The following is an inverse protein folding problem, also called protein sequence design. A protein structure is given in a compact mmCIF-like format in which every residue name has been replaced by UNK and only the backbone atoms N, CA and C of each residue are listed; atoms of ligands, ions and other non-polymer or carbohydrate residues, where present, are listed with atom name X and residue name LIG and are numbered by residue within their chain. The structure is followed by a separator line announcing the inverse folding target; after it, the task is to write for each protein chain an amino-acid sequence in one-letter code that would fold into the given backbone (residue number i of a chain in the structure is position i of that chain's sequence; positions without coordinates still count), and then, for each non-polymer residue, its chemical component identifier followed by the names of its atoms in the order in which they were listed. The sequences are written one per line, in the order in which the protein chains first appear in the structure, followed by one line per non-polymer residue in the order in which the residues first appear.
data_IF_898226092517
#
_entry.id   IF_898226092517
#
_cell.length_a   1.000
_cell.length_b   1.000
_cell.length_c   1.000
_cell.angle_alpha   90.00
_cell.angle_beta   90.00
_cell.angle_gamma   90.00
#
_symmetry.space_group_name_H-M   'P 1'
#
loop_
_entity.id
_entity.type
_entity.pdbx_description
1 polymer ?
#
# COMPACT_ATOMS: atom_id res chain seq x y z
N UNK A 1 -6.43 -31.82 22.75
CA UNK A 1 -5.40 -31.46 22.02
C UNK A 1 -5.44 -30.14 20.82
N UNK A 2 -4.61 -29.28 21.47
CA UNK A 2 -4.93 -28.12 20.54
C UNK A 2 -3.70 -27.24 20.24
N UNK A 3 -2.14 -27.64 20.43
CA UNK A 3 -1.35 -26.92 20.35
C UNK A 3 -0.62 -25.56 19.59
N UNK A 4 -1.74 -25.84 18.61
CA UNK A 4 -1.05 -24.49 17.45
C UNK A 4 -2.89 -23.76 17.42
N UNK A 5 -3.90 -23.51 18.73
CA UNK A 5 -4.67 -22.44 18.62
C UNK A 5 -4.33 -21.82 20.01
N UNK A 6 -4.45 -20.44 19.46
CA UNK A 6 -4.92 -19.44 21.31
C UNK A 6 -6.12 -19.17 21.60
N UNK A 7 -6.24 -19.56 22.57
CA UNK A 7 -7.30 -19.02 23.66
C UNK A 7 -7.70 -17.30 23.50
N UNK A 8 -8.66 -16.88 24.16
CA UNK A 8 -8.97 -15.53 23.64
C UNK A 8 -8.48 -14.30 24.63
N UNK A 9 -7.80 -15.19 25.99
CA UNK A 9 -6.77 -14.51 26.68
C UNK A 9 -5.67 -14.50 26.27
N UNK A 10 -5.08 -15.34 25.36
CA UNK A 10 -3.33 -14.99 24.98
C UNK A 10 -3.62 -14.38 23.96
N UNK A 11 -4.53 -14.29 22.69
CA UNK A 11 -5.06 -13.14 21.52
C UNK A 11 -4.88 -11.63 22.52
N UNK A 12 -5.83 -11.95 23.34
CA UNK A 12 -5.59 -10.26 23.73
C UNK A 12 -3.97 -10.05 24.87
N UNK A 13 -3.54 -10.44 25.02
CA UNK A 13 -2.11 -10.52 25.78
C UNK A 13 -1.13 -10.42 24.32
N UNK A 14 -1.34 -10.95 23.25
CA UNK A 14 -0.21 -11.12 22.38
C UNK A 14 -0.69 -9.97 21.49
N UNK A 15 -1.88 -9.25 21.52
CA UNK A 15 -1.73 -7.95 21.09
C UNK A 15 -1.61 -6.79 21.54
N UNK A 16 -1.97 -6.77 22.60
CA UNK A 16 -1.36 -5.84 23.22
C UNK A 16 -0.12 -5.29 23.83
N UNK A 17 0.65 -6.98 23.74
CA UNK A 17 1.95 -6.65 23.82
C UNK A 17 3.03 -6.50 22.49
N UNK A 18 2.21 -6.53 21.04
CA UNK A 18 2.77 -6.30 19.97
C UNK A 18 2.36 -5.14 19.39
N UNK A 19 1.58 -4.55 19.63
CA UNK A 19 1.26 -3.07 19.84
C UNK A 19 1.92 -2.40 20.51
N UNK A 20 1.80 -2.49 21.83
CA UNK A 20 3.10 -1.80 22.64
C UNK A 20 4.71 -1.49 22.06
N UNK A 21 5.03 -2.50 22.05
CA UNK A 21 6.42 -3.02 20.86
C UNK A 21 6.58 -2.31 19.93
N UNK A 22 5.39 -2.31 18.82
CA UNK A 22 5.67 -1.40 17.80
C UNK A 22 5.05 0.01 18.14
N UNK A 23 4.26 0.41 18.67
CA UNK A 23 5.01 1.68 18.91
C UNK A 23 6.13 2.14 19.15
N UNK A 24 6.74 1.60 20.28
CA UNK A 24 8.39 2.19 20.74
C UNK A 24 9.34 1.79 19.87
N UNK A 25 9.01 0.42 18.99
CA UNK A 25 10.57 0.01 18.19
C UNK A 25 10.15 0.35 16.56
N UNK A 26 9.15 0.70 16.23
CA UNK A 26 8.48 0.90 14.90
C UNK A 26 9.90 1.07 14.06
N UNK A 27 10.79 1.07 13.50
CA UNK A 27 11.53 1.57 12.18
C UNK A 27 10.37 2.58 11.79
N UNK A 28 11.01 3.91 11.29
CA UNK A 28 10.81 5.34 10.52
C UNK A 28 10.57 4.91 9.07
N UNK A 29 9.90 5.01 8.06
CA UNK A 29 9.79 4.54 6.73
C UNK A 29 8.87 5.50 6.21
N UNK A 30 8.68 6.03 5.23
CA UNK A 30 8.00 6.88 4.14
C UNK A 30 6.50 6.33 3.58
N UNK A 31 6.04 5.39 3.94
CA UNK A 31 4.79 5.04 3.15
C UNK A 31 3.39 4.68 4.37
N UNK A 32 2.93 4.40 5.31
CA UNK A 32 3.36 4.98 7.79
C UNK A 32 3.81 6.51 8.75
N UNK A 33 4.54 7.09 8.91
CA UNK A 33 4.37 8.72 8.50
C UNK A 33 3.85 9.83 7.46
N UNK A 34 2.48 9.57 7.75
CA UNK A 34 1.10 9.73 7.37
C UNK A 34 -0.13 9.92 8.00
N UNK A 35 0.21 10.38 9.42
CA UNK A 35 -0.38 11.82 10.27
C UNK A 35 -1.40 12.50 9.52
N UNK A 36 -3.07 12.61 10.11
CA UNK A 36 -3.65 13.53 9.93
C UNK A 36 -3.89 13.51 8.16
N UNK A 37 -3.41 12.16 6.81
CA UNK A 37 -3.91 12.42 6.19
C UNK A 37 -5.31 11.70 6.12
N UNK A 38 -6.11 12.25 4.66
CA UNK A 38 -7.13 11.44 4.48
C UNK A 38 -7.03 10.25 3.94
N UNK A 39 -8.57 8.91 4.43
CA UNK A 39 -7.86 7.71 4.42
C UNK A 39 -7.55 7.46 2.50
N UNK A 40 -8.47 8.04 1.53
CA UNK A 40 -8.01 7.88 0.01
C UNK A 40 -6.06 8.23 -0.26
N UNK A 41 -6.10 9.46 0.28
CA UNK A 41 -3.98 9.36 0.67
C UNK A 41 -3.55 8.41 0.92
N UNK A 42 -4.06 7.46 2.02
CA UNK A 42 -3.12 6.50 2.73
C UNK A 42 -3.50 5.55 2.00
N UNK A 43 -4.62 5.28 1.30
CA UNK A 43 -4.91 4.01 0.37
C UNK A 43 -3.82 4.18 -0.70
N UNK A 44 -3.54 5.06 -1.23
CA UNK A 44 -2.78 5.56 -2.28
C UNK A 44 -1.32 5.11 -2.05
N UNK A 45 -1.39 5.63 -0.68
CA UNK A 45 0.27 5.78 -0.32
C UNK A 45 0.86 4.44 0.10
N UNK A 46 -0.11 3.32 0.75
CA UNK A 46 0.30 1.95 1.16
C UNK A 46 -0.09 1.35 -0.03
N UNK A 47 -0.77 1.24 -1.16
CA UNK A 47 -0.79 0.56 -2.65
C UNK A 47 0.67 0.87 -3.41
N UNK A 48 1.22 1.75 -3.75
CA UNK A 48 2.71 2.42 -4.45
C UNK A 48 3.63 1.69 -3.20
N UNK A 49 3.49 1.39 -2.00
CA UNK A 49 5.10 0.98 -1.16
C UNK A 49 4.73 -0.85 -1.18
N UNK A 50 3.35 -1.03 -1.16
CA UNK A 50 3.56 -2.44 -0.76
C UNK A 50 3.89 -3.27 -2.67
N UNK A 51 2.90 -2.50 -3.98
CA UNK A 51 3.44 -3.31 -4.82
C UNK A 51 5.74 -2.52 -5.12
N UNK A 52 5.62 -1.61 -4.45
CA UNK A 52 7.10 -1.35 -4.42
C UNK A 52 7.92 -2.78 -4.00
N UNK A 53 7.50 -3.01 -3.04
CA UNK A 53 8.15 -4.04 -1.77
C UNK A 53 8.07 -5.36 -2.03
N UNK A 54 7.18 -5.73 -3.36
CA UNK A 54 7.18 -7.06 -4.03
C UNK A 54 8.67 -7.45 -4.34
N UNK A 55 9.30 -8.54 -3.89
CA UNK A 55 10.59 -8.66 -4.48
C UNK A 55 11.66 -7.66 -4.00
N UNK A 56 11.45 -6.60 -3.18
CA UNK A 56 12.67 -5.83 -3.95
C UNK A 56 13.16 -5.04 -2.16
N UNK A 57 13.54 -5.22 -2.05
CA UNK A 57 14.29 -4.40 -0.28
C UNK A 57 14.39 -3.19 -0.23
N UNK A 58 13.78 -3.55 1.33
CA UNK A 58 13.39 -1.78 2.36
C UNK A 58 14.22 -0.64 1.96
N UNK A 59 15.58 -1.02 1.96
CA UNK A 59 16.29 0.05 1.92
C UNK A 59 16.49 0.63 0.64
N UNK A 60 16.29 -0.21 -0.87
CA UNK A 60 16.19 0.17 -2.29
C UNK A 60 14.86 1.22 -2.43
N UNK A 61 14.10 0.58 -1.59
CA UNK A 61 12.42 1.13 -1.59
C UNK A 61 12.55 2.54 -1.19
N UNK A 62 13.01 2.65 -0.42
CA UNK A 62 12.94 4.30 0.57
C UNK A 62 13.17 5.09 -0.77
N UNK A 63 13.73 5.43 -1.50
CA UNK A 63 14.36 6.19 -1.97
C UNK A 63 13.43 6.18 -3.53
N UNK A 64 12.96 5.46 -3.90
CA UNK A 64 12.24 5.60 -4.89
C UNK A 64 10.72 5.40 -4.89
N UNK A 65 10.59 5.58 -3.53
CA UNK A 65 8.94 5.87 -2.97
C UNK A 65 8.93 6.97 -2.06
N UNK A 66 10.30 7.83 -2.00
CA UNK A 66 10.02 9.63 -2.22
C UNK A 66 10.45 10.38 -3.27
N UNK A 67 10.89 9.68 -4.38
CA UNK A 67 11.06 10.24 -5.43
C UNK A 67 10.12 10.11 -6.00
N UNK A 68 8.93 9.18 -6.10
CA UNK A 68 7.43 8.87 -6.76
C UNK A 68 6.59 9.77 -6.23
N UNK A 69 6.52 9.51 -4.55
CA UNK A 69 5.62 10.18 -4.10
C UNK A 69 5.70 11.93 -4.22
N UNK A 70 6.86 12.36 -4.63
CA UNK A 70 7.48 13.92 -5.11
C UNK A 70 6.88 13.94 -6.81
N UNK A 71 6.55 13.01 -7.26
CA UNK A 71 6.00 13.77 -8.39
C UNK A 71 4.58 13.34 -8.74
N UNK A 72 3.76 12.34 -7.94
CA UNK A 72 2.51 11.76 -8.06
C UNK A 72 2.13 11.71 -6.29
N UNK A 73 1.59 12.94 -5.79
CA UNK A 73 1.41 12.78 -4.16
C UNK A 73 0.40 11.88 -3.89
N UNK A 74 -1.01 11.65 -4.79
CA UNK A 74 -1.60 11.11 -4.90
C UNK A 74 -2.09 10.37 -6.11
N UNK A 75 -3.54 9.61 -6.25
CA UNK A 75 -4.13 8.99 -7.01
C UNK A 75 -4.54 9.78 -8.52
N UNK A 76 -4.93 10.36 -8.60
CA UNK A 76 -4.85 12.04 -9.40
C UNK A 76 -3.82 11.94 -10.23
N UNK A 77 -3.30 12.39 -9.73
CA UNK A 77 -1.81 12.88 -10.26
C UNK A 77 -1.05 11.84 -10.97
N UNK A 78 -1.08 10.58 -10.37
CA UNK A 78 -0.34 9.68 -11.17
C UNK A 78 -1.61 8.68 -12.45
N UNK A 79 -2.54 9.13 -12.16
CA UNK A 79 -3.60 9.47 -13.52
C UNK A 79 -3.07 10.03 -14.28
N UNK A 80 -2.57 11.43 -14.65
CA UNK A 80 -2.85 12.43 -14.98
C UNK A 80 -1.05 11.68 -15.74
N UNK A 81 -0.69 10.95 -15.22
CA UNK A 81 0.80 10.68 -15.66
C UNK A 81 1.04 10.40 -17.05
N UNK A 82 2.06 10.14 -17.35
CA UNK A 82 2.34 9.52 -19.46
C UNK A 82 2.97 8.07 -18.73
N UNK A 83 2.36 6.61 -19.32
CA UNK A 83 3.08 5.60 -19.13
C UNK A 83 5.03 5.69 -19.25
N UNK A 84 5.58 6.12 -19.72
CA UNK A 84 6.75 6.81 -20.04
C UNK A 84 7.61 7.20 -19.17
N UNK A 85 6.95 8.22 -18.55
CA UNK A 85 7.24 9.42 -17.02
C UNK A 85 7.06 8.03 -16.30
N UNK A 86 6.11 6.87 -15.59
CA UNK A 86 6.08 6.27 -14.55
C UNK A 86 6.96 5.19 -14.85
N UNK A 87 7.60 4.57 -16.06
CA UNK A 87 8.27 3.41 -16.43
C UNK A 87 10.11 4.21 -15.79
N UNK A 88 10.00 5.61 -16.23
CA UNK A 88 11.13 6.35 -16.06
C UNK A 88 11.62 6.75 -14.99
N UNK A 89 10.50 6.71 -13.95
CA UNK A 89 10.57 6.63 -12.41
C UNK A 89 10.81 5.52 -11.68
N UNK A 90 10.01 4.19 -12.26
CA UNK A 90 10.27 3.15 -11.83
C UNK A 90 11.86 2.46 -12.53
N UNK A 91 12.47 2.97 -13.05
CA UNK A 91 14.01 2.56 -13.82
C UNK A 91 14.92 2.52 -12.43
N UNK A 92 15.20 0.70 -12.72
CA UNK A 92 16.24 0.38 -11.83
C UNK A 92 15.47 -0.99 -10.66
N UNK A 93 14.36 -0.29 -10.39
CA UNK A 93 13.22 -1.39 -9.57
C UNK A 93 13.01 -2.99 -9.70
N UNK A 94 13.07 -3.10 -10.92
CA UNK A 94 12.97 -4.43 -11.89
C UNK A 94 11.11 -4.70 -11.76
N UNK A 95 10.90 -5.67 -12.53
CA UNK A 95 9.20 -6.57 -12.45
C UNK A 95 8.59 -4.78 -13.21
N UNK A 96 8.99 -3.85 -14.16
CA UNK A 96 7.90 -3.25 -14.76
C UNK A 96 6.93 -3.52 -14.58
N UNK A 97 5.94 -4.68 -15.08
CA UNK A 97 4.66 -4.94 -14.88
C UNK A 97 4.01 -4.30 -13.42
N UNK A 98 5.12 -4.19 -12.50
CA UNK A 98 4.14 -3.56 -11.08
C UNK A 98 4.03 -2.05 -11.46
N UNK A 99 4.92 -0.95 -12.71
CA UNK A 99 4.39 0.44 -12.97
C UNK A 99 3.22 0.53 -13.62
N UNK A 100 3.22 -0.64 -14.70
CA UNK A 100 1.98 -0.71 -15.31
C UNK A 100 0.27 -0.51 -15.35
N UNK A 101 0.54 -1.87 -13.52
CA UNK A 101 -0.45 -2.14 -12.91
C UNK A 101 -0.66 -1.04 -11.92
N UNK A 102 0.00 0.32 -11.03
CA UNK A 102 -0.11 0.63 -10.25
C UNK A 102 -0.75 1.77 -11.28
N UNK A 103 -0.58 2.73 -12.73
CA UNK A 103 -0.83 3.46 -13.70
C UNK A 103 -2.63 2.87 -13.82
N UNK A 104 -2.18 1.67 -14.42
CA UNK A 104 -3.72 1.29 -14.39
C UNK A 104 -4.82 0.96 -13.40
N UNK A 105 -4.33 0.91 -12.70
CA UNK A 105 -4.77 1.46 -10.90
C UNK A 105 -5.64 2.56 -10.78
N UNK A 106 -4.55 3.39 -11.46
CA UNK A 106 -4.60 4.86 -11.12
C UNK A 106 -5.99 5.04 -11.76
N UNK A 107 -5.85 4.79 -13.20
CA UNK A 107 -6.74 5.17 -14.13
C UNK A 107 -7.84 4.16 -14.05
N UNK A 108 -8.11 3.46 -13.47
CA UNK A 108 -9.26 2.98 -13.09
C UNK A 108 -9.71 3.22 -12.14
N UNK A 109 -9.42 3.61 -10.83
CA UNK A 109 -10.04 4.52 -9.92
C UNK A 109 -10.62 5.45 -9.90
N UNK A 110 -10.13 6.84 -10.85
CA UNK A 110 -10.53 8.00 -11.11
C UNK A 110 -11.49 7.19 -12.23
N UNK A 111 -12.03 6.38 -12.87
CA UNK A 111 -12.47 6.45 -13.89
C UNK A 111 -14.49 5.69 -13.97
N UNK A 112 -13.71 4.16 -12.83
CA UNK A 112 -14.73 3.55 -12.09
C UNK A 112 -15.26 3.78 -10.87
N UNK A 113 -14.78 4.76 -10.11
CA UNK A 113 -14.65 5.06 -8.55
C UNK A 113 -14.61 6.11 -8.10
N UNK A 114 -14.29 7.38 -9.00
CA UNK A 114 -14.87 8.98 -8.45
C UNK A 114 -13.42 9.36 -8.14
N UNK A 115 -12.57 8.66 -8.28
CA UNK A 115 -11.25 8.89 -7.78
C UNK A 115 -11.23 8.05 -6.24
N UNK A 116 -12.12 7.62 -5.49
CA UNK A 116 -11.81 7.19 -4.53
C UNK A 116 -11.64 5.77 -4.27
N UNK A 117 -10.66 5.48 -2.98
CA UNK A 117 -10.52 4.09 -3.62
C UNK A 117 -11.47 3.26 -2.69
N UNK A 118 -11.90 1.81 -3.38
CA UNK A 118 -12.82 0.76 -3.09
C UNK A 118 -12.68 0.41 -1.18
N UNK A 119 -13.35 0.88 -0.75
CA UNK A 119 -13.35 0.33 0.77
C UNK A 119 -13.67 -1.23 0.89
N UNK A 120 -14.10 -1.87 -0.39
CA UNK A 120 -14.40 -3.72 -0.01
C UNK A 120 -13.27 -4.16 -0.39
N UNK A 121 -13.02 -5.02 0.19
CA UNK A 121 -11.84 -6.37 -0.16
C UNK A 121 -11.99 -6.89 -1.30
N UNK A 122 -13.06 -7.30 -1.74
CA UNK A 122 -13.41 -8.33 -2.53
C UNK A 122 -13.43 -7.35 -4.21
N UNK A 123 -14.02 -6.05 -3.97
CA UNK A 123 -13.43 -5.34 -5.01
C UNK A 123 -11.76 -5.17 -5.22
N UNK A 124 -11.11 -4.38 -4.15
CA UNK A 124 -9.83 -4.21 -4.28
C UNK A 124 -8.99 -5.35 -4.76
N UNK A 125 -9.76 -6.67 -4.93
CA UNK A 125 -9.05 -7.71 -5.56
C UNK A 125 -8.99 -8.21 -6.89
N UNK A 126 -10.58 -8.08 -7.25
CA UNK A 126 -11.24 -8.76 -8.41
C UNK A 126 -10.81 -7.11 -9.19
N UNK A 127 -10.58 -6.14 -8.86
CA UNK A 127 -10.57 -4.77 -10.16
C UNK A 127 -9.17 -4.28 -10.17
N UNK A 128 -8.82 -4.34 -8.94
CA UNK A 128 -7.13 -3.46 -9.55
C UNK A 128 -6.14 -4.64 -9.66
N UNK A 129 -5.46 -4.15 -11.09
CA UNK A 129 -4.69 -5.08 -11.51
C UNK A 129 -3.24 -5.27 -10.69
N UNK A 130 -2.47 -6.15 -9.99
CA UNK A 130 -1.49 -6.70 -9.28
C UNK A 130 -1.71 -6.68 -7.84
N UNK A 131 -2.95 -6.45 -7.29
CA UNK A 131 -3.44 -6.14 -5.84
C UNK A 131 -3.97 -7.66 -5.67
N UNK A 132 -3.11 -8.50 -5.25
CA UNK A 132 -3.53 -9.79 -4.60
C UNK A 132 -4.09 -9.80 -3.07
N UNK A 133 -4.65 -10.50 -2.68
CA UNK A 133 -5.25 -10.84 -1.35
C UNK A 133 -4.50 -10.13 0.12
N UNK A 134 -3.19 -10.11 -0.14
CA UNK A 134 -1.75 -9.39 0.95
C UNK A 134 -1.88 -8.23 0.50
N UNK A 135 -1.85 -7.78 -0.75
CA UNK A 135 -2.09 -6.19 -1.20
C UNK A 135 -3.49 -5.32 -0.51
N UNK A 136 -4.81 -6.15 -0.83
CA UNK A 136 -5.82 -5.64 -0.58
C UNK A 136 -6.05 -5.42 0.71
N UNK A 137 -5.19 -6.33 1.90
CA UNK A 137 -5.65 -6.66 2.84
C UNK A 137 -4.82 -5.67 3.77
N UNK A 138 -3.70 -5.19 3.26
CA UNK A 138 -2.67 -4.22 4.22
C UNK A 138 -3.75 -2.45 3.44
N UNK A 139 -4.21 -2.99 2.22
CA UNK A 139 -4.57 -1.26 1.78
C UNK A 139 -6.00 -1.18 2.94
N UNK A 140 -7.00 -2.05 2.78
CA UNK A 140 -8.43 -1.77 3.53
C UNK A 140 -7.64 -1.47 5.40
N UNK A 141 -6.81 -3.01 5.85
CA UNK A 141 -6.81 -2.24 7.39
C UNK A 141 -5.86 -1.31 7.68
N UNK A 142 -4.49 -0.64 6.76
CA UNK A 142 -3.95 0.38 7.18
C UNK A 142 -5.06 1.56 6.76
N UNK A 143 -5.67 1.90 5.73
CA UNK A 143 -6.37 3.21 5.31
C UNK A 143 -7.51 2.98 5.90
N UNK A 144 -8.68 1.93 6.54
CA UNK A 144 -9.89 1.75 6.33
C UNK A 144 -10.38 1.11 7.30
N UNK A 145 -9.22 0.38 8.40
CA UNK A 145 -9.37 -0.02 9.77
C UNK A 145 -9.85 -1.58 9.65
N UNK A 146 -9.92 -1.92 8.74
CA UNK A 146 -10.99 -3.67 8.45
C UNK A 146 -10.09 -4.83 8.62
#
# INVERSE_FOLDING_TARGET
MARHRFSKEEILICRRSLLAWYDTYKRKLPWRDWHDADSNVVAYRVLVSELMLQQTQVATVIRYYETWMKQWPDIKALAEATEDDVLKCWAGLGYYNRARNLHKCAHLIISEFDGEFPKDLDILINRLPGVGRYTAGAVSSIAFSQ
#
